data_IF_989674053756
#
_entry.id   IF_989674053756
#
_cell.length_a   1.000
_cell.length_b   1.000
_cell.length_c   1.000
_cell.angle_alpha   90.00
_cell.angle_beta   90.00
_cell.angle_gamma   90.00
#
_symmetry.space_group_name_H-M   'P 1'
#
loop_
_entity.id
_entity.type
_entity.pdbx_description
1 polymer ?
#
# COMPACT_ATOMS: atom_id res chain seq x y z
N UNK A 1 4.89 -4.97 2.54
CA UNK A 1 4.21 -3.95 2.77
C UNK A 1 3.81 -3.96 1.13
N UNK A 2 3.17 -3.80 0.38
CA UNK A 2 2.42 -3.28 -1.34
C UNK A 2 2.53 -1.92 -1.35
N UNK A 3 3.54 -1.32 -1.85
CA UNK A 3 2.89 0.18 -2.73
C UNK A 3 2.35 -0.19 -3.94
N UNK A 4 1.18 -0.12 -4.88
CA UNK A 4 0.94 0.09 -6.30
C UNK A 4 -0.49 0.84 -6.34
N UNK A 5 -0.55 1.26 -7.77
CA UNK A 5 -1.39 1.89 -8.29
C UNK A 5 -2.32 0.78 -8.46
N UNK A 6 -2.33 0.15 -9.28
CA UNK A 6 -3.56 -0.64 -9.56
C UNK A 6 -3.65 -2.25 -9.15
N UNK A 7 -2.18 -2.78 -7.93
CA UNK A 7 -2.22 -3.75 -6.99
C UNK A 7 -2.05 -5.19 -8.42
N UNK A 8 -1.35 -4.87 -9.16
CA UNK A 8 -1.60 -6.17 -10.00
C UNK A 8 -2.87 -6.69 -10.45
N UNK A 9 -2.61 -7.28 -12.06
CA UNK A 9 -3.64 -8.10 -12.28
C UNK A 9 -3.83 -9.54 -13.10
N UNK A 10 -3.85 -10.30 -12.62
CA UNK A 10 -3.74 -11.51 -13.56
C UNK A 10 -4.63 -11.65 -15.28
N UNK A 11 -5.43 -11.47 -15.11
CA UNK A 11 -6.31 -11.38 -16.57
C UNK A 11 -5.68 -10.35 -17.10
N UNK A 12 -5.28 -9.30 -17.06
CA UNK A 12 -4.99 -8.15 -17.92
C UNK A 12 -3.27 -8.64 -18.14
N UNK A 13 -2.53 -9.14 -17.27
CA UNK A 13 -0.89 -9.44 -17.52
C UNK A 13 -0.47 -7.71 -16.69
N UNK A 14 -1.37 -7.23 -16.07
CA UNK A 14 -0.54 -6.14 -15.46
C UNK A 14 0.30 -6.08 -14.15
N UNK A 15 1.64 -5.37 -14.28
CA UNK A 15 2.63 -5.38 -12.98
C UNK A 15 2.71 -7.02 -12.46
N UNK A 16 2.96 -7.92 -13.41
CA UNK A 16 3.14 -9.19 -12.90
C UNK A 16 3.85 -9.44 -12.35
N UNK A 17 4.90 -8.87 -11.45
CA UNK A 17 5.73 -8.89 -10.82
C UNK A 17 5.14 -8.89 -9.38
N UNK A 18 4.40 -8.30 -9.23
CA UNK A 18 3.62 -7.66 -8.25
C UNK A 18 2.59 -9.00 -7.95
N UNK A 19 2.08 -9.64 -9.10
CA UNK A 19 0.98 -10.79 -8.70
C UNK A 19 2.14 -11.92 -8.16
N UNK A 20 3.37 -12.23 -8.51
CA UNK A 20 4.36 -13.33 -8.12
C UNK A 20 5.05 -12.86 -6.56
N UNK A 21 5.15 -11.87 -6.52
CA UNK A 21 5.79 -11.57 -5.44
C UNK A 21 4.80 -12.04 -4.10
N UNK A 22 3.19 -11.43 -4.79
CA UNK A 22 1.99 -11.81 -3.81
C UNK A 22 1.99 -13.41 -3.51
N UNK A 23 2.21 -14.11 -4.71
CA UNK A 23 1.77 -15.48 -4.48
C UNK A 23 2.95 -16.30 -3.73
N UNK A 24 4.41 -15.58 -3.97
CA UNK A 24 5.69 -15.85 -3.24
C UNK A 24 5.24 -16.10 -1.55
N UNK A 25 4.94 -14.69 -1.23
CA UNK A 25 4.56 -13.97 0.48
C UNK A 25 3.32 -15.07 0.48
N UNK A 26 2.04 -15.01 0.10
CA UNK A 26 1.54 -16.57 0.33
C UNK A 26 1.58 -18.08 0.67
N UNK A 27 2.93 -18.09 -0.10
CA UNK A 27 3.27 -19.78 -0.17
C UNK A 27 4.39 -19.74 1.02
N UNK A 28 4.89 -18.45 2.04
CA UNK A 28 5.73 -18.83 2.96
C UNK A 28 4.46 -18.23 4.08
N UNK A 29 3.81 -17.81 4.02
CA UNK A 29 2.67 -17.35 4.87
C UNK A 29 3.18 -16.23 5.53
N UNK A 30 3.53 -15.59 4.92
CA UNK A 30 3.16 -13.73 5.37
C UNK A 30 2.50 -13.07 5.13
N UNK A 31 2.57 -12.24 6.38
CA UNK A 31 0.89 -10.88 6.44
C UNK A 31 1.64 -10.20 5.34
N UNK A 32 0.48 -10.01 4.35
CA UNK A 32 0.41 -9.12 3.56
C UNK A 32 -0.59 -7.64 3.88
N UNK A 33 0.56 -6.69 3.56
CA UNK A 33 -0.59 -5.42 3.60
C UNK A 33 -0.17 -4.41 2.41
N UNK A 34 -1.42 -3.86 2.12
CA UNK A 34 -1.06 -3.26 0.86
C UNK A 34 -1.98 -1.65 0.88
N UNK A 35 -1.45 -0.75 0.21
CA UNK A 35 -1.99 0.84 -0.32
C UNK A 35 -1.59 1.26 -1.17
N UNK A 36 -2.87 0.41 -1.96
CA UNK A 36 -3.28 0.80 -3.82
C UNK A 36 -4.04 1.35 -3.94
N UNK A 37 -4.23 1.98 -5.38
CA UNK A 37 -5.64 2.48 -6.14
C UNK A 37 -6.56 1.53 -6.65
N UNK A 38 -7.20 2.31 -7.57
CA UNK A 38 -7.91 1.90 -8.63
C UNK A 38 -9.31 0.83 -8.01
N UNK A 39 -9.26 -0.51 -8.19
CA UNK A 39 -9.89 -1.26 -7.28
C UNK A 39 -9.24 -2.29 -6.46
N UNK A 40 -8.21 -2.04 -6.52
CA UNK A 40 -6.76 -2.34 -5.69
C UNK A 40 -6.36 -3.84 -6.26
N UNK A 41 -6.91 -4.42 -7.53
CA UNK A 41 -6.27 -5.62 -8.15
C UNK A 41 -6.32 -6.82 -7.23
N UNK A 42 -4.99 -7.40 -7.79
CA UNK A 42 -4.71 -8.78 -6.73
C UNK A 42 -4.40 -8.02 -5.66
N UNK A 43 -3.58 -7.30 -5.27
CA UNK A 43 -3.25 -7.00 -3.89
C UNK A 43 -4.26 -7.07 -2.95
N UNK A 44 -5.55 -6.53 -3.29
CA UNK A 44 -6.87 -6.39 -2.97
C UNK A 44 -7.36 -7.83 -2.26
N UNK A 45 -7.47 -8.85 -3.18
CA UNK A 45 -7.59 -10.07 -3.17
C UNK A 45 -6.93 -11.04 -2.17
N UNK A 46 -5.57 -10.82 -1.98
CA UNK A 46 -5.13 -11.73 -1.45
C UNK A 46 -4.45 -11.04 -0.04
N UNK A 47 -4.44 -10.03 0.21
CA UNK A 47 -4.00 -9.07 1.29
C UNK A 47 -5.08 -9.50 1.97
N UNK A 48 -4.30 -9.64 3.44
CA UNK A 48 -4.84 -9.39 4.70
C UNK A 48 -5.28 -7.88 5.35
N UNK A 49 -4.54 -6.66 5.49
CA UNK A 49 -4.70 -5.80 5.37
C UNK A 49 -4.82 -4.44 4.35
N UNK A 50 -5.95 -4.12 3.63
CA UNK A 50 -5.54 -3.57 2.47
C UNK A 50 -6.57 -2.40 2.46
N UNK A 51 -5.82 -1.13 2.03
CA UNK A 51 -6.34 0.58 2.07
C UNK A 51 -6.16 0.41 0.51
N UNK A 52 -7.35 0.94 0.22
CA UNK A 52 -7.62 1.42 -1.20
C UNK A 52 -8.02 2.59 -1.62
N UNK A 53 -7.12 3.71 -1.89
CA UNK A 53 -7.21 5.28 -2.70
C UNK A 53 -8.22 5.05 -3.20
N UNK A 54 -9.44 5.83 -3.20
CA UNK A 54 -10.54 5.58 -4.04
C UNK A 54 -10.58 6.73 -4.89
N UNK A 55 -10.68 6.52 -6.40
CA UNK A 55 -10.47 7.02 -7.33
C UNK A 55 -11.72 8.33 -7.55
N UNK A 56 -11.20 9.84 -7.45
CA UNK A 56 -12.00 11.13 -7.23
C UNK A 56 -12.01 11.88 -8.70
N UNK A 57 -10.86 11.68 -8.81
CA UNK A 57 -11.16 12.09 -10.91
C UNK A 57 -10.05 10.64 -11.42
N UNK A 58 -10.35 10.50 -12.69
CA UNK A 58 -9.69 9.72 -13.62
C UNK A 58 -8.63 9.97 -14.40
N UNK A 59 -8.65 11.20 -14.74
CA UNK A 59 -7.34 11.33 -14.98
C UNK A 59 -6.43 11.93 -13.94
N UNK A 60 -6.20 11.81 -12.87
CA UNK A 60 -4.95 11.53 -12.16
C UNK A 60 -5.25 10.65 -10.72
N UNK A 61 -5.90 9.47 -11.21
CA UNK A 61 -5.43 8.07 -10.36
C UNK A 61 -4.27 8.06 -9.92
N UNK A 62 -3.05 8.04 -10.67
CA UNK A 62 -1.55 7.75 -10.42
C UNK A 62 -1.77 9.19 -9.14
N UNK A 63 -1.00 10.05 -9.62
CA UNK A 63 -0.76 11.43 -8.69
C UNK A 63 -1.58 11.36 -7.49
N UNK A 64 -2.59 10.83 -7.52
CA UNK A 64 -3.65 10.76 -6.15
C UNK A 64 -3.51 9.42 -5.31
N UNK A 65 -2.88 8.21 -6.09
CA UNK A 65 -2.66 7.08 -5.34
C UNK A 65 -1.38 7.06 -4.70
N UNK A 66 -0.36 8.18 -5.46
CA UNK A 66 0.86 7.71 -4.66
C UNK A 66 1.24 8.75 -4.08
N UNK A 67 0.46 10.19 -4.13
CA UNK A 67 0.22 11.18 -3.16
C UNK A 67 -0.28 10.84 -1.66
N UNK A 68 -1.54 9.88 -1.78
CA UNK A 68 -2.05 9.35 -0.82
C UNK A 68 -1.35 7.95 0.35
N UNK A 69 -0.46 7.31 -0.81
CA UNK A 69 0.24 6.40 -0.07
C UNK A 69 1.42 6.84 0.56
N UNK A 70 1.71 7.78 0.10
CA UNK A 70 2.85 8.92 1.28
C UNK A 70 2.04 9.31 2.90
N UNK A 71 1.03 9.82 2.48
CA UNK A 71 0.44 10.12 3.71
C UNK A 71 0.25 9.35 4.51
N UNK A 72 -0.46 8.13 3.73
CA UNK A 72 -1.13 6.47 4.75
C UNK A 72 0.44 5.95 5.32
N UNK A 73 1.66 5.92 4.67
CA UNK A 73 3.18 5.70 5.31
C UNK A 73 3.37 6.55 6.38
N UNK A 74 3.55 7.83 6.61
CA UNK A 74 3.84 8.63 7.19
C UNK A 74 2.67 8.50 8.24
N UNK A 75 1.56 8.16 8.30
CA UNK A 75 0.59 7.77 9.39
C UNK A 75 0.66 6.84 9.70
N UNK A 76 1.26 5.77 9.19
CA UNK A 76 1.31 4.41 9.93
C UNK A 76 3.09 4.55 11.13
N UNK A 77 4.16 4.76 10.49
CA UNK A 77 4.51 5.44 10.90
C UNK A 77 4.81 6.34 11.76
N UNK A 78 3.98 6.93 12.06
CA UNK A 78 4.35 8.09 13.22
C UNK A 78 2.99 7.66 14.07
N UNK A 79 2.26 6.38 13.94
CA UNK A 79 1.45 6.01 14.66
C UNK A 79 1.63 5.57 16.37
N UNK A 80 1.44 5.74 17.39
CA UNK A 80 1.91 5.67 18.75
C UNK A 80 2.02 4.39 18.89
N UNK A 81 1.00 3.49 18.39
CA UNK A 81 1.29 1.72 18.84
C UNK A 81 2.12 1.42 17.77
N UNK A 82 2.70 1.77 16.48
CA UNK A 82 3.29 1.30 15.65
C UNK A 82 4.74 1.59 15.59
N UNK A 83 5.13 3.32 16.03
CA UNK A 83 6.06 3.83 16.06
C UNK A 83 6.94 3.38 17.07
N UNK A 84 8.38 2.86 16.86
CA UNK A 84 9.15 2.09 17.88
C UNK A 84 10.34 3.16 18.07
N UNK A 85 10.44 4.43 17.75
CA UNK A 85 11.07 5.50 18.22
C UNK A 85 10.85 7.22 17.91
N UNK A 86 10.50 7.91 18.76
CA UNK A 86 10.11 9.38 18.12
C UNK A 86 11.32 9.97 16.97
N UNK A 87 10.55 10.64 16.09
CA UNK A 87 11.24 11.14 15.25
C UNK A 87 12.21 12.58 16.20
N UNK A 88 13.32 12.35 15.12
CA UNK A 88 13.83 13.77 15.60
C UNK A 88 13.42 14.81 16.00
N UNK A 89 13.07 15.41 15.21
CA UNK A 89 12.33 16.79 15.14
C UNK A 89 11.16 16.90 16.33
N UNK A 90 9.95 16.00 16.23
CA UNK A 90 8.92 15.79 16.98
C UNK A 90 9.05 15.36 18.48
N UNK A 91 10.67 14.71 18.98
CA UNK A 91 11.39 14.60 20.20
C UNK A 91 11.46 16.06 20.57
N UNK A 92 11.89 17.21 19.62
CA UNK A 92 12.49 18.20 20.57
C UNK A 92 11.64 19.42 20.96
N UNK A 93 10.63 19.21 20.67
CA UNK A 93 9.13 20.09 21.62
C UNK A 93 8.91 19.55 22.04
N UNK A 94 9.14 18.37 23.05
CA UNK A 94 8.40 17.57 24.21
C UNK A 94 9.22 17.92 25.16
#
# INVERSE_FOLDING_TARGET
CVFSVGGGDVVRNISPNIVVALDEAKARNLTIIGIVGRDGGYTKKVGDVVIVVPVVDENLITPHSEAFQAVIWHALASHPVLMIEKNKWEGVES
#
